data_IF_650961057497
#
_entry.id   IF_650961057497
#
_cell.length_a   1.000
_cell.length_b   1.000
_cell.length_c   1.000
_cell.angle_alpha   90.00
_cell.angle_beta   90.00
_cell.angle_gamma   90.00
#
_symmetry.space_group_name_H-M   'P 1'
#
loop_
_entity.id
_entity.type
_entity.pdbx_description
1 polymer ?
#
# COMPACT_ATOMS: atom_id res chain seq x y z
N UNK A 1 18.89 -30.71 11.84
CA UNK A 1 17.89 -29.76 12.56
C UNK A 1 17.70 -28.41 12.27
N UNK A 2 16.80 -27.57 11.96
CA UNK A 2 16.45 -26.22 11.51
C UNK A 2 17.00 -25.40 12.79
N UNK A 3 18.12 -24.42 12.61
CA UNK A 3 18.61 -23.43 13.80
C UNK A 3 17.34 -22.96 14.40
N UNK A 4 17.39 -23.22 15.66
CA UNK A 4 16.24 -22.15 16.53
C UNK A 4 16.18 -20.96 16.92
N UNK A 5 18.09 -20.40 16.75
CA UNK A 5 18.20 -19.01 16.37
C UNK A 5 17.86 -17.81 14.90
N UNK A 6 17.76 -18.67 14.25
CA UNK A 6 17.21 -18.46 12.80
C UNK A 6 15.54 -17.83 13.20
N UNK A 7 14.91 -18.64 14.05
CA UNK A 7 13.71 -18.49 14.03
C UNK A 7 13.08 -17.40 14.96
N UNK A 8 13.94 -17.41 16.00
CA UNK A 8 14.16 -16.25 16.88
C UNK A 8 14.67 -15.16 16.53
N UNK A 9 15.66 -14.90 15.29
CA UNK A 9 15.66 -13.24 14.68
C UNK A 9 14.61 -12.75 13.94
N UNK A 10 13.65 -14.22 13.47
CA UNK A 10 12.54 -13.39 12.38
C UNK A 10 11.69 -12.68 13.04
N UNK A 11 11.20 -13.95 14.39
CA UNK A 11 10.58 -13.27 15.19
C UNK A 11 10.73 -11.85 15.90
N UNK A 12 12.22 -11.30 16.02
CA UNK A 12 12.44 -10.24 16.72
C UNK A 12 12.34 -9.22 15.92
N UNK A 13 12.62 -9.42 14.47
CA UNK A 13 12.42 -8.31 13.45
C UNK A 13 10.64 -8.03 14.08
N UNK A 14 10.38 -9.03 13.34
CA UNK A 14 8.71 -8.35 13.34
C UNK A 14 7.98 -7.39 14.99
N UNK A 15 9.06 -7.77 16.16
CA UNK A 15 8.70 -7.07 17.53
C UNK A 15 9.68 -5.61 17.40
N UNK A 16 10.61 -5.67 16.21
CA UNK A 16 11.23 -4.47 16.14
C UNK A 16 10.46 -3.12 15.14
N UNK A 17 9.61 -3.90 14.48
CA UNK A 17 8.47 -3.35 13.79
C UNK A 17 7.29 -2.98 14.53
N UNK A 18 6.86 -3.93 15.85
CA UNK A 18 5.88 -3.44 16.54
C UNK A 18 6.26 -1.92 17.25
N UNK A 19 7.98 -2.26 17.87
CA UNK A 19 8.43 -1.07 18.76
C UNK A 19 8.88 -0.29 17.72
N UNK A 20 8.87 -0.24 16.68
CA UNK A 20 8.96 1.25 15.94
C UNK A 20 7.73 1.68 15.49
N UNK A 21 6.58 0.68 15.70
CA UNK A 21 5.20 1.46 15.51
C UNK A 21 5.02 2.66 16.77
N UNK A 22 5.67 1.93 18.26
CA UNK A 22 5.38 2.48 19.17
C UNK A 22 6.44 3.39 19.34
N UNK A 23 7.73 3.48 18.62
CA UNK A 23 8.83 4.37 18.71
C UNK A 23 8.40 5.98 17.72
N UNK A 24 7.74 5.61 16.90
CA UNK A 24 6.63 6.71 16.01
C UNK A 24 5.79 7.35 16.24
N UNK A 25 4.79 6.77 16.93
CA UNK A 25 3.66 7.15 17.75
C UNK A 25 4.57 7.49 19.20
N UNK A 26 5.72 7.53 19.86
CA UNK A 26 6.07 8.00 20.75
C UNK A 26 7.26 9.16 20.67
N UNK A 27 7.71 9.27 19.07
CA UNK A 27 8.38 10.30 18.65
C UNK A 27 7.41 11.60 18.08
N UNK A 28 5.62 10.96 17.81
CA UNK A 28 5.06 12.59 18.28
C UNK A 28 5.27 13.05 19.14
N UNK A 29 6.56 14.05 19.07
CA UNK A 29 6.77 15.34 19.71
C UNK A 29 5.52 15.78 20.59
N UNK A 30 5.76 15.94 21.61
CA UNK A 30 4.15 16.72 22.41
C UNK A 30 4.75 18.89 22.36
N UNK A 31 4.74 19.35 20.78
CA UNK A 31 4.42 20.40 20.59
C UNK A 31 3.29 20.01 19.90
N UNK A 32 2.64 20.89 20.52
CA UNK A 32 0.93 20.99 20.64
C UNK A 32 0.44 21.72 19.77
N UNK A 33 1.39 22.07 18.68
CA UNK A 33 0.73 22.74 17.27
C UNK A 33 0.65 21.53 16.09
N UNK A 34 0.78 20.41 15.45
CA UNK A 34 0.75 19.60 14.88
C UNK A 34 0.50 18.15 15.56
N UNK A 35 -0.58 18.10 15.15
CA UNK A 35 -1.28 16.56 15.39
C UNK A 35 -0.54 16.02 13.90
N UNK A 36 -0.19 14.91 13.79
CA UNK A 36 0.72 14.13 12.92
C UNK A 36 -0.32 13.00 12.83
N UNK A 37 -0.76 12.55 12.01
CA UNK A 37 -0.99 11.25 11.35
C UNK A 37 -0.44 10.14 10.67
N UNK A 38 0.04 9.12 11.06
CA UNK A 38 0.83 7.96 10.26
C UNK A 38 -0.07 7.25 9.13
N UNK A 39 0.46 7.59 8.09
CA UNK A 39 -0.69 7.48 6.42
C UNK A 39 -0.44 5.82 5.95
N UNK A 40 1.46 5.30 6.02
CA UNK A 40 2.30 4.43 5.66
C UNK A 40 3.34 4.06 6.50
N UNK A 41 3.14 2.48 6.61
CA UNK A 41 4.57 2.02 7.10
C UNK A 41 4.66 0.95 6.06
N UNK A 42 6.16 1.02 5.22
CA UNK A 42 6.37 -0.06 4.76
C UNK A 42 7.72 -0.62 4.61
N UNK A 43 8.30 -1.81 4.58
CA UNK A 43 9.08 -2.79 4.66
C UNK A 43 9.85 -3.25 3.77
N UNK A 44 10.84 -3.37 3.18
CA UNK A 44 11.76 -3.74 2.06
C UNK A 44 12.70 -4.53 2.44
N UNK A 45 13.21 -5.60 1.52
CA UNK A 45 14.20 -6.70 1.71
C UNK A 45 15.25 -5.89 1.56
N UNK A 46 15.94 -4.63 1.26
CA UNK A 46 16.97 -4.22 0.97
C UNK A 46 17.24 -3.47 2.76
N UNK A 47 16.32 -3.73 3.39
CA UNK A 47 16.33 -3.06 5.13
C UNK A 47 15.90 -1.67 5.11
N UNK A 48 15.17 -1.15 3.94
CA UNK A 48 14.74 0.21 4.03
C UNK A 48 13.21 0.31 5.25
N UNK A 49 13.07 1.09 5.50
CA UNK A 49 11.58 1.33 5.92
C UNK A 49 11.18 2.94 5.80
N UNK A 50 9.74 2.60 5.33
CA UNK A 50 9.47 4.06 5.21
C UNK A 50 8.49 4.72 5.99
N UNK A 51 8.37 5.79 6.80
CA UNK A 51 7.17 6.00 7.42
C UNK A 51 6.29 7.74 6.47
N UNK A 52 5.11 7.33 5.93
CA UNK A 52 4.65 8.54 5.57
C UNK A 52 3.78 9.11 6.99
N UNK A 53 3.77 10.25 7.21
CA UNK A 53 3.40 11.34 8.03
C UNK A 53 2.15 12.31 7.15
N UNK A 54 1.04 12.71 7.64
CA UNK A 54 0.30 13.63 7.39
C UNK A 54 -0.30 14.62 8.68
N UNK A 55 0.08 15.94 8.25
CA UNK A 55 -0.87 16.43 9.48
C UNK A 55 -2.28 16.32 9.16
N UNK A 56 -2.87 16.61 10.97
CA UNK A 56 -4.29 16.63 10.57
C UNK A 56 -5.07 17.63 10.61
N UNK A 57 -6.05 17.60 9.69
CA UNK A 57 -6.84 19.00 8.48
C UNK A 57 -6.97 19.84 9.24
N UNK A 58 -7.10 20.36 10.97
CA UNK A 58 -7.33 20.89 11.62
C UNK A 58 -6.13 22.10 11.79
N UNK A 59 -4.91 21.81 11.36
CA UNK A 59 -3.87 22.20 12.16
C UNK A 59 -2.76 23.24 10.99
N UNK A 60 -2.97 23.13 9.71
CA UNK A 60 -2.14 24.03 8.98
C UNK A 60 -3.28 24.70 7.98
N UNK A 61 -3.33 25.66 7.94
CA UNK A 61 -3.36 27.15 7.32
C UNK A 61 -3.01 27.06 6.06
N UNK A 62 -3.62 25.77 4.84
CA UNK A 62 -3.20 26.15 3.68
C UNK A 62 -1.13 25.39 3.21
N UNK A 63 -0.78 24.84 4.22
CA UNK A 63 0.55 24.20 3.68
C UNK A 63 0.82 23.14 4.50
N UNK A 64 0.17 22.18 3.69
CA UNK A 64 0.76 20.32 3.56
C UNK A 64 2.05 20.37 3.20
N UNK A 65 2.91 19.95 4.56
CA UNK A 65 4.16 19.81 4.60
C UNK A 65 3.97 18.49 4.92
N UNK A 66 3.95 17.13 4.23
CA UNK A 66 3.82 15.75 4.61
C UNK A 66 5.38 15.47 4.38
N UNK A 67 6.05 14.35 5.40
CA UNK A 67 7.09 14.49 6.12
C UNK A 67 7.28 12.96 5.31
N UNK A 68 7.91 12.17 4.34
CA UNK A 68 8.03 10.55 4.45
C UNK A 68 9.54 10.66 4.77
N UNK A 69 9.58 10.01 6.00
CA UNK A 69 10.73 9.29 6.46
C UNK A 69 11.40 8.25 5.88
N UNK A 70 12.72 7.90 5.39
CA UNK A 70 13.32 6.98 5.26
C UNK A 70 14.18 6.36 6.41
N UNK A 71 14.07 5.49 6.73
CA UNK A 71 15.11 4.96 7.65
C UNK A 71 15.47 3.71 7.37
N UNK A 72 16.86 3.00 7.45
CA UNK A 72 17.59 1.79 7.78
C UNK A 72 16.87 1.09 9.10
N UNK A 73 16.32 -0.07 8.61
CA UNK A 73 16.01 -1.03 9.71
C UNK A 73 16.50 -2.02 10.17
N UNK A 74 17.77 -1.83 9.89
CA UNK A 74 18.91 -2.52 10.74
C UNK A 74 19.28 -1.83 11.89
N UNK A 75 19.33 -0.60 11.97
CA UNK A 75 20.11 0.46 13.35
C UNK A 75 18.91 1.32 13.41
N UNK A 76 17.93 1.67 12.34
CA UNK A 76 16.95 2.40 13.03
C UNK A 76 17.36 3.70 12.55
N UNK A 77 18.40 4.00 11.82
CA UNK A 77 18.77 5.21 11.51
C UNK A 77 18.28 6.25 10.09
N UNK A 78 17.45 7.48 10.23
CA UNK A 78 17.46 8.32 9.64
C UNK A 78 18.38 8.85 8.37
N UNK A 79 17.77 7.80 7.34
CA UNK A 79 18.28 8.18 6.24
C UNK A 79 18.60 9.48 5.61
N UNK A 80 16.75 9.66 5.24
CA UNK A 80 16.41 11.05 4.67
C UNK A 80 15.20 11.49 4.81
N UNK A 81 14.73 12.30 4.84
CA UNK A 81 13.65 13.20 4.43
C UNK A 81 12.99 13.38 3.24
N UNK A 82 11.90 13.09 2.82
CA UNK A 82 11.38 13.84 1.81
C UNK A 82 10.15 14.66 1.88
N UNK A 83 9.98 15.58 1.60
CA UNK A 83 8.73 16.50 1.61
C UNK A 83 8.08 16.56 0.52
N UNK A 84 6.63 16.43 0.82
CA UNK A 84 5.47 16.51 -0.13
C UNK A 84 4.70 17.72 -0.07
N UNK A 85 4.09 18.76 -0.82
CA UNK A 85 3.02 19.45 -0.83
C UNK A 85 1.66 18.68 -1.12
N UNK A 86 1.38 17.75 -1.77
CA UNK A 86 0.45 16.58 -2.63
C UNK A 86 -0.16 15.92 -0.53
N UNK A 87 -1.50 15.57 -1.02
CA UNK A 87 -1.98 14.62 0.24
C UNK A 87 -1.49 13.19 -0.10
N UNK A 88 -0.57 12.58 0.92
CA UNK A 88 -0.48 11.32 0.55
C UNK A 88 -1.18 10.35 1.28
N UNK A 89 -1.77 9.22 0.54
CA UNK A 89 -2.72 8.24 0.97
C UNK A 89 -1.76 6.84 0.87
N UNK A 90 -0.57 6.42 0.38
CA UNK A 90 -0.15 5.39 0.74
C UNK A 90 1.66 5.59 0.43
N UNK A 91 2.49 5.12 1.00
CA UNK A 91 3.86 5.36 0.69
C UNK A 91 4.57 3.42 0.90
N UNK A 92 4.91 2.90 -0.15
CA UNK A 92 5.95 1.71 -0.47
C UNK A 92 7.52 1.90 -0.03
N UNK A 93 7.80 1.56 0.07
CA UNK A 93 9.78 1.15 -0.35
C UNK A 93 10.10 -0.69 -1.11
N UNK A 94 10.26 -0.63 -2.29
CA UNK A 94 10.97 -2.00 -2.84
C UNK A 94 12.17 -1.54 -3.65
N UNK A 95 12.93 -2.51 -3.76
CA UNK A 95 14.18 -2.22 -4.42
C UNK A 95 14.88 -1.08 -4.46
N UNK A 96 14.95 -0.13 -3.42
CA UNK A 96 15.76 1.15 -3.53
C UNK A 96 14.42 2.68 -4.45
N UNK A 97 13.37 2.04 -4.40
CA UNK A 97 12.48 2.75 -5.09
C UNK A 97 11.34 3.34 -4.18
N UNK A 98 11.58 4.41 -3.62
CA UNK A 98 9.94 5.31 -3.19
C UNK A 98 8.94 5.01 -3.93
N UNK A 99 7.57 4.64 -3.51
CA UNK A 99 6.35 4.42 -4.41
C UNK A 99 5.35 5.54 -3.13
N UNK A 100 5.02 6.54 -4.04
CA UNK A 100 3.84 7.19 -3.05
C UNK A 100 2.72 7.27 -3.71
N UNK A 101 1.57 7.25 -3.45
CA UNK A 101 -0.02 7.82 -4.28
C UNK A 101 -0.39 8.79 -3.70
N UNK A 102 -0.41 9.96 -3.95
CA UNK A 102 -0.73 11.60 -3.49
C UNK A 102 -2.21 11.74 -4.57
N UNK A 103 -2.72 12.47 -4.02
CA UNK A 103 -3.69 13.27 -4.24
C UNK A 103 -2.91 14.85 -4.42
N UNK A 104 -2.32 15.54 -5.84
CA UNK A 104 -1.48 16.65 -6.38
C UNK A 104 -2.68 17.84 -5.72
N UNK A 105 -2.35 18.53 -5.02
CA UNK A 105 -3.03 20.03 -4.49
C UNK A 105 -3.36 21.30 -5.91
N UNK A 106 -2.57 20.45 -6.79
CA UNK A 106 -2.31 21.86 -7.87
C UNK A 106 -3.49 21.46 -8.99
N UNK A 107 -3.67 20.66 -9.33
CA UNK A 107 -4.69 19.90 -10.52
C UNK A 107 -5.71 18.60 -9.81
N UNK A 108 -5.88 18.73 -8.74
CA UNK A 108 -6.68 17.62 -8.15
C UNK A 108 -6.42 16.36 -8.69
N UNK A 109 -5.36 15.82 -9.32
CA UNK A 109 -5.20 14.20 -9.80
C UNK A 109 -4.17 13.30 -8.76
N UNK A 110 -5.07 12.67 -9.08
CA UNK A 110 -4.44 11.04 -8.04
C UNK A 110 -3.18 10.73 -9.28
N UNK A 111 -2.00 10.68 -8.15
CA UNK A 111 -0.58 10.19 -8.93
C UNK A 111 0.32 9.27 -8.07
N UNK A 112 0.85 8.56 -8.86
CA UNK A 112 1.54 7.60 -8.61
C UNK A 112 3.03 8.46 -9.06
N UNK A 113 3.83 8.34 -7.97
CA UNK A 113 5.35 9.06 -8.01
C UNK A 113 5.99 7.47 -7.26
N UNK A 114 7.20 7.91 -8.44
CA UNK A 114 8.03 6.54 -8.47
C UNK A 114 9.79 7.21 -8.31
N UNK A 115 10.02 7.04 -7.00
CA UNK A 115 11.30 8.15 -7.06
C UNK A 115 12.46 6.90 -6.89
N UNK A 116 13.49 7.14 -7.49
CA UNK A 116 14.80 6.30 -7.08
C UNK A 116 15.46 6.86 -5.86
N UNK A 117 16.03 6.36 -5.09
CA UNK A 117 16.86 6.85 -3.39
C UNK A 117 18.16 6.96 -3.88
N UNK A 118 18.82 6.90 -5.12
CA UNK A 118 20.11 6.96 -5.12
C UNK A 118 20.11 7.72 -5.97
N UNK A 119 18.93 8.56 -6.92
CA UNK A 119 19.22 9.34 -7.93
C UNK A 119 17.95 10.23 -7.59
N UNK A 120 18.11 11.56 -8.01
CA UNK A 120 17.00 12.67 -8.01
C UNK A 120 16.14 12.13 -8.64
N UNK A 121 16.00 11.38 -9.57
CA UNK A 121 14.88 11.12 -10.34
C UNK A 121 13.92 10.95 -9.84
N UNK A 122 12.52 11.46 -10.23
CA UNK A 122 11.11 11.05 -10.28
C UNK A 122 10.62 10.75 -11.74
N UNK A 123 9.69 9.55 -11.42
CA UNK A 123 8.62 9.85 -12.62
C UNK A 123 7.43 9.87 -11.65
N UNK A 124 6.40 10.63 -12.42
CA UNK A 124 5.23 10.58 -12.07
C UNK A 124 4.10 9.92 -13.11
N UNK A 125 3.31 9.21 -12.92
CA UNK A 125 1.71 8.98 -13.36
C UNK A 125 0.68 8.80 -12.86
N UNK A 126 -0.20 9.99 -13.73
CA UNK A 126 -1.40 10.07 -13.45
C UNK A 126 -2.60 9.16 -13.76
N UNK A 127 -3.14 8.66 -12.64
CA UNK A 127 -3.95 7.79 -12.35
C UNK A 127 -5.45 8.12 -12.30
N UNK A 128 -5.80 9.38 -11.53
CA UNK A 128 -7.15 9.85 -12.34
C UNK A 128 -7.48 10.97 -11.16
N UNK A 129 -8.78 10.88 -11.64
CA UNK A 129 -9.73 12.06 -10.30
C UNK A 129 -9.71 11.73 -8.98
N UNK A 130 -10.28 12.92 -7.98
CA UNK A 130 -9.59 12.36 -6.81
C UNK A 130 -10.92 11.11 -6.64
N UNK A 131 -10.01 10.39 -5.19
CA UNK A 131 -10.32 9.27 -4.73
C UNK A 131 -10.67 9.33 -3.21
N UNK A 132 -11.15 8.84 -2.51
CA UNK A 132 -11.51 8.33 -1.59
C UNK A 132 -10.44 8.03 -0.54
N UNK A 133 -10.06 6.70 -0.98
CA UNK A 133 -9.05 5.90 -0.57
C UNK A 133 -8.35 5.39 -2.07
N UNK A 134 -6.91 5.02 -1.60
CA UNK A 134 -5.76 4.72 -2.59
C UNK A 134 -5.20 3.70 -1.31
N UNK A 135 -4.72 2.33 -2.45
CA UNK A 135 -4.11 1.69 -1.60
C UNK A 135 -2.95 0.92 -2.79
N UNK A 136 -1.58 1.26 -2.43
CA UNK A 136 -0.74 0.48 -3.34
C UNK A 136 0.18 -1.02 -2.25
N UNK A 137 0.49 -1.87 -3.67
CA UNK A 137 1.21 -2.67 -2.60
C UNK A 137 1.95 -3.45 -4.14
N UNK A 138 3.42 -3.46 -3.65
CA UNK A 138 4.48 -3.84 -3.77
C UNK A 138 5.14 -4.96 -4.13
N UNK A 139 6.40 -5.61 -4.05
CA UNK A 139 6.70 -6.92 -3.75
C UNK A 139 8.34 -6.52 -4.85
N UNK A 140 9.22 -6.73 -3.66
CA UNK A 140 10.85 -6.49 -4.39
C UNK A 140 11.26 -7.96 -5.07
N UNK A 141 10.29 -8.79 -5.47
CA UNK A 141 10.73 -9.78 -6.54
C UNK A 141 10.08 -9.50 -7.69
N UNK A 142 9.09 -8.64 -7.61
CA UNK A 142 8.32 -8.26 -8.94
C UNK A 142 8.65 -6.99 -9.45
N UNK A 143 9.03 -6.99 -10.67
CA UNK A 143 8.78 -5.48 -11.63
C UNK A 143 7.39 -4.90 -11.82
N UNK A 144 6.52 -5.36 -11.24
CA UNK A 144 4.92 -4.93 -11.29
C UNK A 144 4.69 -4.26 -9.87
N UNK A 145 3.69 -3.37 -9.96
CA UNK A 145 3.46 -2.47 -8.42
C UNK A 145 1.67 -2.88 -9.04
N UNK A 146 0.54 -2.77 -8.00
CA UNK A 146 -0.52 -2.15 -8.00
C UNK A 146 -1.16 -1.08 -7.15
N UNK A 147 -2.32 -0.55 -7.34
CA UNK A 147 -2.65 0.61 -6.85
C UNK A 147 -4.32 0.28 -7.29
N UNK A 148 -4.88 0.17 -6.03
CA UNK A 148 -6.48 0.15 -5.96
C UNK A 148 -6.85 1.76 -6.15
N UNK A 149 -7.84 2.18 -6.59
CA UNK A 149 -7.93 3.84 -6.39
C UNK A 149 -9.89 3.17 -5.61
N UNK A 150 -10.02 4.01 -4.86
CA UNK A 150 -11.65 4.10 -4.48
C UNK A 150 -12.28 5.31 -4.80
N UNK A 151 -13.03 5.45 -5.94
CA UNK A 151 -13.29 7.08 -6.44
C UNK A 151 -14.76 7.35 -5.61
N UNK A 152 -15.38 8.09 -4.90
CA UNK A 152 -16.74 8.40 -4.32
C UNK A 152 -17.33 9.15 -6.01
N UNK A 153 -18.57 8.82 -6.74
CA UNK A 153 -18.86 9.44 -7.61
C UNK A 153 -20.10 10.12 -6.53
N UNK A 154 -19.89 11.94 -7.29
CA UNK A 154 -19.94 12.77 -6.17
C UNK A 154 -22.24 13.11 -6.65
N UNK A 155 -22.28 12.70 -8.08
CA UNK A 155 -23.30 12.83 -8.10
C UNK A 155 -25.14 11.69 -7.78
N UNK A 156 -24.36 10.36 -7.27
CA UNK A 156 -25.05 9.73 -6.93
C UNK A 156 -24.83 8.68 -5.46
N UNK A 157 -23.50 9.01 -4.94
CA UNK A 157 -22.71 8.32 -3.75
C UNK A 157 -22.37 6.97 -3.80
N UNK A 158 -22.32 6.91 -5.37
CA UNK A 158 -21.34 5.06 -5.65
C UNK A 158 -20.10 4.96 -5.99
N UNK A 159 -19.25 4.06 -5.26
CA UNK A 159 -18.20 4.21 -5.54
C UNK A 159 -17.68 3.42 -6.64
N UNK A 160 -16.46 4.02 -7.36
CA UNK A 160 -15.80 3.32 -8.22
C UNK A 160 -14.29 2.75 -7.83
N UNK A 161 -14.08 1.39 -8.03
CA UNK A 161 -13.46 0.97 -7.67
C UNK A 161 -12.45 0.33 -9.00
N UNK A 162 -11.01 1.28 -9.24
CA UNK A 162 -10.36 0.75 -10.15
C UNK A 162 -8.78 0.21 -10.25
N UNK A 163 -8.66 -1.00 -9.96
CA UNK A 163 -7.36 -1.69 -10.13
C UNK A 163 -6.59 -1.56 -11.58
N UNK A 164 -5.34 -0.76 -11.09
CA UNK A 164 -3.78 -0.01 -11.80
C UNK A 164 -3.05 -1.52 -11.49
N UNK A 165 -2.63 -1.99 -12.67
CA UNK A 165 -1.33 -2.95 -12.85
C UNK A 165 -0.02 -1.45 -13.04
N UNK A 166 1.12 -1.62 -12.98
CA UNK A 166 2.15 -0.84 -13.48
C UNK A 166 3.20 -1.31 -13.80
N UNK A 167 3.95 -1.53 -14.76
CA UNK A 167 4.98 -1.91 -14.79
C UNK A 167 6.29 -1.09 -14.36
N UNK A 168 7.10 -1.38 -13.42
CA UNK A 168 8.16 -0.43 -12.96
C UNK A 168 9.63 -0.38 -13.86
N UNK A 169 9.30 -1.35 -14.91
CA UNK A 169 10.86 -1.10 -16.10
C UNK A 169 10.30 -0.14 -17.01
N UNK A 170 8.94 0.07 -18.08
CA UNK A 170 8.50 0.93 -18.58
C UNK A 170 7.99 2.27 -17.58
N UNK A 171 7.42 2.06 -16.48
CA UNK A 171 6.56 2.94 -15.87
C UNK A 171 5.61 3.42 -16.66
N UNK A 172 4.74 2.11 -17.26
CA UNK A 172 3.84 2.16 -17.79
C UNK A 172 2.33 1.56 -16.83
N UNK A 173 1.31 1.85 -17.29
CA UNK A 173 -0.05 0.98 -16.61
C UNK A 173 0.04 0.50 -17.72
N UNK A 174 -0.10 -1.25 -17.36
CA UNK A 174 -0.32 -2.29 -17.94
C UNK A 174 -1.46 -2.77 -18.12
N UNK A 175 -1.96 -2.75 -17.13
CA UNK A 175 -3.53 -2.92 -17.42
C UNK A 175 -4.57 -2.10 -15.77
N UNK A 176 -5.39 -1.84 -16.63
CA UNK A 176 -6.66 -0.77 -15.70
C UNK A 176 -7.88 -1.58 -16.03
N UNK A 177 -8.63 -1.98 -14.44
CA UNK A 177 -9.95 -2.45 -14.44
C UNK A 177 -10.90 -1.66 -13.61
N UNK A 178 -12.09 -0.82 -14.28
CA UNK A 178 -12.99 -0.35 -12.90
C UNK A 178 -13.92 -1.26 -13.25
N UNK A 179 -14.03 -1.84 -11.69
CA UNK A 179 -15.73 -2.11 -11.77
C UNK A 179 -17.18 -1.08 -11.10
N UNK A 180 -17.72 -1.77 -11.57
CA UNK A 180 -19.25 -0.69 -11.90
C UNK A 180 -20.11 -1.89 -10.67
N UNK A 181 -21.05 -0.90 -10.31
CA UNK A 181 -22.30 -1.93 -9.69
C UNK A 181 -21.94 -2.12 -8.09
N UNK A 182 -21.51 -1.23 -7.35
CA UNK A 182 -20.61 -1.60 -6.04
C UNK A 182 -19.70 -2.63 -6.04
N UNK A 183 -19.13 -3.47 -6.68
CA UNK A 183 -18.23 -4.49 -6.80
C UNK A 183 -17.26 -3.82 -6.27
N UNK A 184 -16.04 -3.99 -5.03
CA UNK A 184 -15.34 -3.80 -4.52
C UNK A 184 -13.99 -4.65 -4.84
N UNK A 185 -13.14 -3.66 -5.16
CA UNK A 185 -11.75 -3.84 -5.14
C UNK A 185 -11.01 -3.83 -3.16
N UNK A 186 -11.30 -4.66 -2.53
CA UNK A 186 -10.85 -4.24 -1.51
C UNK A 186 -9.40 -4.11 -0.62
N UNK A 187 -8.59 -5.02 -1.27
CA UNK A 187 -7.25 -4.98 -1.10
C UNK A 187 -6.28 -5.71 -2.39
N UNK A 188 -5.31 -5.28 -2.46
CA UNK A 188 -4.19 -6.22 -3.31
C UNK A 188 -2.78 -6.53 -2.55
N UNK A 189 -2.42 -7.42 -2.62
CA UNK A 189 -1.22 -7.69 -2.74
C UNK A 189 -0.43 -7.97 -4.00
N UNK A 190 0.34 -7.88 -4.32
CA UNK A 190 1.53 -7.98 -5.06
C UNK A 190 2.70 -9.62 -4.66
N UNK A 191 2.52 -10.36 -5.78
CA UNK A 191 3.14 -11.89 -5.43
C UNK A 191 4.43 -11.92 -6.30
N UNK A 192 4.95 -13.16 -5.83
CA UNK A 192 5.93 -13.29 -7.02
C UNK A 192 5.47 -13.53 -8.53
N UNK A 193 6.56 -13.47 -9.51
CA UNK A 193 6.26 -13.87 -10.73
C UNK A 193 4.98 -12.99 -10.93
N UNK A 194 5.10 -11.66 -10.66
CA UNK A 194 4.31 -10.19 -11.50
C UNK A 194 3.09 -10.99 -11.17
N UNK A 195 2.18 -11.59 -10.38
CA UNK A 195 1.27 -12.29 -10.14
C UNK A 195 0.64 -11.13 -8.68
N UNK A 196 -0.60 -11.01 -8.41
CA UNK A 196 -1.91 -10.67 -7.57
C UNK A 196 -2.50 -11.20 -7.41
N UNK A 197 -2.93 -10.87 -5.79
CA UNK A 197 -3.68 -11.68 -5.01
C UNK A 197 -4.81 -10.41 -4.44
N UNK A 198 -6.12 -10.62 -4.94
CA UNK A 198 -7.04 -9.87 -4.91
C UNK A 198 -7.85 -10.34 -3.90
N UNK A 199 -8.64 -9.24 -3.13
CA UNK A 199 -9.49 -9.47 -2.10
C UNK A 199 -10.73 -8.39 -2.57
N UNK A 200 -12.10 -9.40 -3.32
CA UNK A 200 -12.52 -8.89 -4.63
C UNK A 200 -14.13 -8.97 -3.54
N UNK A 201 -14.68 -7.50 -3.17
CA UNK A 201 -16.03 -8.05 -3.03
C UNK A 201 -17.24 -8.16 -4.18
N UNK A 202 -17.92 -9.14 -4.47
CA UNK A 202 -19.14 -9.17 -5.27
C UNK A 202 -20.52 -8.86 -4.42
N UNK A 203 -20.83 -7.73 -4.97
CA UNK A 203 -22.11 -6.99 -4.77
C UNK A 203 -23.23 -7.93 -5.03
N UNK A 204 -23.40 -8.29 -6.35
CA UNK A 204 -24.49 -9.00 -6.92
C UNK A 204 -24.99 -10.79 -6.22
N UNK A 205 -23.58 -10.83 -6.09
CA UNK A 205 -23.78 -12.10 -4.76
C UNK A 205 -23.13 -12.33 -3.76
N UNK A 206 -23.44 -11.07 -3.15
CA UNK A 206 -23.12 -10.48 -1.59
C UNK A 206 -21.56 -11.62 -0.92
N UNK A 207 -20.86 -11.44 -1.73
CA UNK A 207 -19.57 -12.78 -1.21
C UNK A 207 -18.09 -12.63 -1.80
N UNK A 208 -17.32 -12.43 -0.60
CA UNK A 208 -15.69 -11.93 -0.95
C UNK A 208 -15.09 -13.30 -1.50
N UNK A 209 -14.30 -12.67 -2.79
CA UNK A 209 -13.65 -14.00 -2.89
C UNK A 209 -12.27 -13.25 -3.48
N UNK A 210 -11.39 -14.40 -3.02
CA UNK A 210 -9.48 -14.22 -3.12
C UNK A 210 -9.03 -14.87 -5.27
N UNK A 211 -9.45 -13.92 -5.68
CA UNK A 211 -8.68 -14.02 -7.09
C UNK A 211 -7.22 -13.83 -6.91
N UNK A 212 -6.92 -14.86 -7.75
CA UNK A 212 -5.42 -14.47 -8.41
C UNK A 212 -5.27 -14.37 -9.36
N UNK A 213 -4.60 -13.12 -9.87
CA UNK A 213 -4.49 -13.11 -11.31
C UNK A 213 -2.93 -12.34 -11.29
N UNK A 214 -2.53 -12.59 -13.00
CA UNK A 214 -1.36 -11.95 -13.27
C UNK A 214 -1.15 -10.66 -14.10
N UNK A 215 0.10 -10.11 -14.36
CA UNK A 215 0.03 -8.84 -14.44
C UNK A 215 -0.87 -8.31 -15.91
N UNK A 216 -1.30 -9.12 -16.83
CA UNK A 216 -1.86 -8.63 -17.31
C UNK A 216 -3.80 -8.67 -17.11
N UNK A 217 -3.73 -9.06 -15.98
CA UNK A 217 -5.13 -8.76 -15.78
C UNK A 217 -5.97 -10.36 -15.93
N UNK A 218 -5.63 -11.24 -16.34
CA UNK A 218 -6.07 -12.45 -16.67
C UNK A 218 -6.27 -13.57 -14.88
N UNK A 219 -7.45 -13.80 -15.24
CA UNK A 219 -7.87 -14.54 -13.47
C UNK A 219 -7.15 -15.94 -13.81
N UNK A 220 -6.74 -16.52 -13.00
CA UNK A 220 -5.53 -17.53 -12.97
C UNK A 220 -6.35 -18.57 -11.93
N UNK A 221 -6.56 -18.07 -10.89
CA UNK A 221 -7.89 -18.97 -10.01
C UNK A 221 -8.57 -17.89 -9.44
N UNK A 222 -9.70 -18.38 -8.58
CA UNK A 222 -10.82 -17.80 -8.15
C UNK A 222 -11.51 -18.56 -6.56
N UNK A 223 -11.22 -17.99 -5.63
CA UNK A 223 -11.75 -18.53 -4.56
C UNK A 223 -12.80 -17.91 -3.56
N UNK A 224 -13.76 -18.84 -3.33
CA UNK A 224 -14.65 -18.22 -2.39
C UNK A 224 -14.39 -17.63 -0.48
N UNK A 225 -14.48 -16.94 -0.21
CA UNK A 225 -14.14 -16.70 1.24
C UNK A 225 -15.01 -16.53 2.16
N UNK A 226 -15.11 -17.31 3.08
CA UNK A 226 -16.30 -17.56 4.35
C UNK A 226 -16.68 -16.18 5.02
N UNK A 227 -17.43 -14.81 4.46
CA UNK A 227 -17.92 -13.77 5.40
C UNK A 227 -17.02 -12.78 4.72
N UNK A 228 -17.61 -11.34 4.99
CA UNK A 228 -17.30 -10.23 4.14
C UNK A 228 -15.76 -10.06 4.85
N UNK A 229 -14.61 -9.88 3.98
CA UNK A 229 -13.36 -9.22 4.49
C UNK A 229 -13.32 -7.76 4.68
N UNK A 230 -12.72 -7.24 5.64
CA UNK A 230 -13.11 -5.93 5.82
C UNK A 230 -11.20 -5.24 6.07
N UNK A 231 -10.34 -5.57 6.56
CA UNK A 231 -9.11 -4.85 7.16
C UNK A 231 -7.89 -5.36 6.53
N UNK A 232 -7.70 -6.25 5.67
CA UNK A 232 -6.49 -6.50 4.86
C UNK A 232 -5.80 -7.83 4.87
N UNK A 233 -4.45 -7.92 3.62
CA UNK A 233 -4.16 -9.31 3.23
C UNK A 233 -2.89 -8.80 3.27
N UNK A 234 -2.45 -10.15 3.90
CA UNK A 234 -0.74 -10.00 3.64
C UNK A 234 -0.25 -11.80 3.36
N UNK A 235 0.99 -11.84 2.42
CA UNK A 235 1.48 -12.63 1.57
C UNK A 235 2.41 -13.16 2.46
N UNK A 236 2.94 -14.04 2.90
CA UNK A 236 4.13 -14.60 3.10
C UNK A 236 4.95 -15.75 2.37
N UNK A 237 5.55 -15.71 1.56
CA UNK A 237 5.88 -17.27 0.19
C UNK A 237 4.43 -17.72 -0.31
N UNK A 238 4.14 -19.05 -0.31
CA UNK A 238 3.17 -19.54 -0.45
C UNK A 238 1.75 -19.56 0.39
N UNK A 239 1.67 -18.83 1.66
CA UNK A 239 0.62 -18.28 2.30
C UNK A 239 0.25 -17.03 2.77
N UNK A 240 -1.48 -16.95 2.22
CA UNK A 240 -2.07 -15.58 2.59
C UNK A 240 -2.85 -16.15 3.35
N UNK A 241 -2.18 -14.46 4.60
CA UNK A 241 -3.26 -14.17 5.57
C UNK A 241 -4.69 -13.26 5.17
N UNK A 242 -5.57 -13.58 5.38
CA UNK A 242 -7.11 -12.48 4.79
C UNK A 242 -7.79 -12.14 6.31
N UNK A 243 -7.78 -10.74 6.83
CA UNK A 243 -8.45 -10.43 7.60
C UNK A 243 -10.23 -10.39 7.65
N UNK A 244 -11.07 -11.17 7.95
CA UNK A 244 -12.20 -11.32 7.83
C UNK A 244 -12.61 -10.76 8.98
N UNK A 245 -14.09 -10.35 8.99
CA UNK A 245 -14.77 -9.38 10.31
C UNK A 245 -14.36 -9.93 11.64
N UNK A 246 -14.39 -11.35 11.93
CA UNK A 246 -14.08 -11.82 12.93
C UNK A 246 -12.95 -12.94 13.39
N UNK A 247 -12.01 -13.22 12.14
CA UNK A 247 -11.04 -14.00 12.30
C UNK A 247 -9.63 -13.51 11.62
N UNK A 248 -8.90 -14.46 11.10
CA UNK A 248 -8.22 -14.12 10.15
C UNK A 248 -8.04 -15.73 9.56
N UNK A 249 -8.28 -15.64 7.80
CA UNK A 249 -8.30 -16.81 6.62
C UNK A 249 -6.96 -17.11 6.59
N UNK A 250 -6.28 -18.10 6.76
CA UNK A 250 -4.94 -18.86 6.11
C UNK A 250 -5.07 -19.72 4.96
N UNK A 251 -4.91 -19.37 3.90
CA UNK A 251 -4.76 -20.50 2.76
C UNK A 251 -3.10 -20.56 1.98
N UNK A 252 -3.28 -21.53 1.18
CA UNK A 252 -2.36 -21.81 0.58
C UNK A 252 -2.11 -21.29 -0.30
N UNK A 253 -1.08 -20.76 -1.61
CA UNK A 253 -1.49 -20.67 -2.68
C UNK A 253 -0.45 -22.12 -3.58
N UNK A 254 -1.79 -22.59 -4.31
CA UNK A 254 -1.25 -23.86 -5.39
C UNK A 254 -0.64 -23.58 -6.24
#
# INVERSE_FOLDING_TARGET
>A
MPDRAKHKQKKARNYAGLAAFHAIRCLAVPDAESFREIVAISHSKDNFMVACQRPLLQTLNGKIAEDIFIYDSNDWTLKQTVSSNSLMFDAKVSNQLLLTIALDDQDGLFKLAVRDLTSSQVNTLELGNDAYTAQLATNDQSHIISVILRINNDEDGSMLNTLFIIDLNTKEIIYKNTVTNGDDYLNCQVINNNKLIIDFYDHAVQTSYLKLINSQGMELSKRKVNGITTYGIATAENIVALAVNNYIEFMELG
#
